data_IF_922326636781
#
_entry.id   IF_922326636781
#
_cell.length_a   1.000
_cell.length_b   1.000
_cell.length_c   1.000
_cell.angle_alpha   90.00
_cell.angle_beta   90.00
_cell.angle_gamma   90.00
#
_symmetry.space_group_name_H-M   'P 1'
#
loop_
_entity.id
_entity.type
_entity.pdbx_description
1 polymer ?
#
# COMPACT_ATOMS: atom_id res chain seq x y z
N UNK A 1 1.07 -44.03 8.82
CA UNK A 1 1.99 -42.92 8.89
C UNK A 1 1.16 -41.66 9.56
N UNK A 2 1.90 -41.12 10.62
CA UNK A 2 1.51 -39.64 11.58
C UNK A 2 1.35 -38.96 10.37
N UNK A 3 0.11 -38.12 10.42
CA UNK A 3 -0.07 -36.83 9.24
C UNK A 3 0.84 -35.44 10.22
N UNK A 4 2.14 -35.28 9.79
CA UNK A 4 2.52 -34.07 10.14
C UNK A 4 1.22 -33.01 9.83
N UNK A 5 1.42 -32.04 11.41
CA UNK A 5 0.59 -31.01 11.59
C UNK A 5 1.44 -29.75 11.37
N UNK A 6 1.05 -28.86 10.78
CA UNK A 6 1.74 -27.52 10.26
C UNK A 6 0.57 -26.32 10.58
N UNK A 7 0.88 -25.47 11.79
CA UNK A 7 0.62 -24.49 11.58
C UNK A 7 0.88 -22.93 11.23
N UNK A 8 0.20 -22.09 10.40
CA UNK A 8 0.82 -20.98 9.68
C UNK A 8 0.27 -20.13 10.37
N UNK A 9 0.76 -18.49 10.35
CA UNK A 9 0.50 -17.09 10.56
C UNK A 9 -0.63 -16.75 9.53
N UNK A 10 -2.01 -17.46 9.66
CA UNK A 10 -2.94 -16.53 9.05
C UNK A 10 -3.31 -15.09 9.23
N UNK A 11 -2.91 -14.64 10.56
CA UNK A 11 -3.54 -13.58 11.03
C UNK A 11 -2.84 -12.19 10.50
N UNK A 12 -1.18 -12.46 9.73
CA UNK A 12 -0.81 -11.20 8.94
C UNK A 12 -1.56 -10.82 7.68
N UNK A 13 -1.91 -12.50 6.82
CA UNK A 13 -2.07 -12.50 5.67
C UNK A 13 -3.72 -11.58 5.56
N UNK A 14 -4.61 -12.26 7.27
CA UNK A 14 -6.07 -11.31 7.20
C UNK A 14 -5.92 -9.77 7.27
N UNK A 15 -4.89 -9.40 7.74
CA UNK A 15 -4.67 -8.29 8.15
C UNK A 15 -4.43 -7.31 6.65
N UNK A 16 -3.34 -7.72 5.97
CA UNK A 16 -2.77 -7.36 4.51
C UNK A 16 -4.51 -7.79 3.46
N UNK A 17 -4.88 -8.54 3.36
CA UNK A 17 -6.04 -8.53 2.37
C UNK A 17 -7.47 -7.68 3.23
N UNK A 18 -7.59 -7.32 4.70
CA UNK A 18 -8.37 -6.21 5.11
C UNK A 18 -7.51 -5.19 4.15
N UNK A 19 -6.50 -4.68 4.35
CA UNK A 19 -5.85 -3.70 3.98
C UNK A 19 -6.25 -3.38 2.25
N UNK A 20 -5.96 -4.40 1.35
CA UNK A 20 -5.98 -4.54 0.53
C UNK A 20 -7.90 -4.28 -0.01
N UNK A 21 -8.40 -4.49 0.57
CA UNK A 21 -9.58 -4.24 0.06
C UNK A 21 -10.46 -2.89 0.55
N UNK A 22 -9.68 -1.57 1.51
CA UNK A 22 -9.79 -1.27 2.08
C UNK A 22 -8.96 0.00 1.31
N UNK A 23 -8.00 -0.26 0.74
CA UNK A 23 -7.24 1.18 0.23
C UNK A 23 -7.27 0.84 -1.37
N UNK A 24 -8.09 -0.83 -2.34
CA UNK A 24 -8.31 -0.60 -3.17
C UNK A 24 -9.95 0.15 -3.41
N UNK A 25 -10.80 -0.02 -2.33
CA UNK A 25 -11.96 1.18 -2.34
C UNK A 25 -11.30 2.13 -2.38
N UNK A 26 -10.38 3.13 -1.43
CA UNK A 26 -10.06 4.35 -1.80
C UNK A 26 -9.36 4.93 -2.69
N UNK A 27 -8.50 4.16 -3.39
CA UNK A 27 -8.32 4.31 -4.59
C UNK A 27 -8.51 4.48 -5.83
N UNK A 28 -9.62 3.36 -5.65
CA UNK A 28 -10.52 3.15 -7.16
C UNK A 28 -11.70 4.61 -7.26
N UNK A 29 -12.08 5.06 -5.86
CA UNK A 29 -12.91 6.29 -5.51
C UNK A 29 -12.38 7.36 -6.04
N UNK A 30 -10.83 7.46 -5.56
CA UNK A 30 -10.13 8.57 -5.98
C UNK A 30 -9.62 9.05 -7.31
N UNK A 31 -9.82 7.61 -8.26
CA UNK A 31 -9.88 7.36 -9.96
C UNK A 31 -10.85 8.18 -10.10
N UNK A 32 -12.44 7.35 -9.51
CA UNK A 32 -13.23 8.18 -10.29
C UNK A 32 -13.88 9.50 -9.55
N UNK A 33 -12.94 10.20 -9.23
CA UNK A 33 -13.16 11.43 -8.46
C UNK A 33 -12.51 12.24 -9.50
N UNK A 34 -11.32 11.38 -10.50
CA UNK A 34 -10.49 12.48 -11.42
C UNK A 34 -11.29 12.46 -12.57
N UNK A 35 -12.00 11.12 -13.12
CA UNK A 35 -12.33 11.13 -14.05
C UNK A 35 -13.60 11.80 -13.93
N UNK A 36 -14.35 12.12 -13.21
CA UNK A 36 -15.15 13.29 -13.30
C UNK A 36 -14.64 14.54 -13.57
N UNK A 37 -13.52 14.55 -13.00
CA UNK A 37 -12.76 16.13 -13.19
C UNK A 37 -12.48 16.30 -14.80
N UNK A 38 -12.39 15.15 -15.24
CA UNK A 38 -12.54 15.46 -17.36
C UNK A 38 -13.71 15.88 -17.65
N UNK A 39 -14.61 15.46 -17.17
CA UNK A 39 -16.17 16.05 -17.76
C UNK A 39 -16.49 17.19 -17.32
N UNK A 40 -16.54 17.68 -15.34
CA UNK A 40 -16.40 18.58 -14.72
C UNK A 40 -15.09 19.17 -13.99
N UNK A 41 -14.56 19.90 -14.78
CA UNK A 41 -13.20 20.58 -14.24
C UNK A 41 -13.30 21.28 -12.54
N UNK A 42 -14.12 21.96 -12.59
CA UNK A 42 -14.75 22.70 -11.93
C UNK A 42 -15.04 22.17 -10.48
N UNK A 43 -15.31 20.95 -10.21
CA UNK A 43 -15.72 19.97 -9.54
C UNK A 43 -15.32 19.87 -7.65
N UNK A 44 -13.65 20.51 -8.14
CA UNK A 44 -13.15 20.29 -6.56
C UNK A 44 -12.50 22.17 -6.53
N UNK A 45 -12.82 22.89 -7.07
CA UNK A 45 -12.46 24.83 -7.58
C UNK A 45 -12.48 25.36 -5.88
N UNK A 46 -11.47 25.72 -5.96
CA UNK A 46 -11.02 26.96 -4.08
C UNK A 46 -10.37 26.05 -3.55
N UNK A 47 -10.42 24.74 -3.95
CA UNK A 47 -9.27 23.87 -2.59
C UNK A 47 -8.02 23.32 -2.93
N UNK A 48 -6.62 23.42 -3.04
CA UNK A 48 -5.71 23.48 -3.63
C UNK A 48 -5.45 21.92 -3.21
N UNK A 49 -5.68 21.37 -2.43
CA UNK A 49 -4.91 20.06 -2.06
C UNK A 49 -6.16 18.71 -3.11
N UNK A 50 -7.44 19.43 -3.51
CA UNK A 50 -8.27 18.56 -4.20
C UNK A 50 -7.73 19.06 -5.84
N UNK A 51 -7.02 19.24 -6.39
CA UNK A 51 -6.82 19.91 -7.31
C UNK A 51 -6.21 18.50 -8.39
N UNK A 52 -6.97 18.37 -9.69
CA UNK A 52 -6.63 17.21 -10.23
C UNK A 52 -4.94 16.70 -10.48
N UNK A 53 -4.04 18.05 -10.23
CA UNK A 53 -2.68 18.16 -10.52
C UNK A 53 -2.26 17.49 -8.99
N UNK A 54 -2.66 16.66 -8.12
CA UNK A 54 -2.15 16.48 -6.63
C UNK A 54 -2.58 15.37 -6.24
N UNK A 55 -4.05 15.12 -7.05
CA UNK A 55 -4.86 14.17 -6.36
C UNK A 55 -4.32 12.68 -7.48
N UNK A 56 -4.28 12.90 -8.67
CA UNK A 56 -3.27 11.88 -9.70
C UNK A 56 -2.60 11.22 -9.68
N UNK A 57 -1.22 11.58 -8.65
CA UNK A 57 -0.09 10.98 -8.39
C UNK A 57 -0.80 10.59 -6.69
N UNK A 58 -1.56 10.68 -6.04
CA UNK A 58 -2.28 10.26 -4.99
C UNK A 58 -3.03 8.89 -5.36
N UNK A 59 -4.03 8.96 -6.72
CA UNK A 59 -4.93 7.92 -6.79
C UNK A 59 -3.27 6.89 -7.43
N UNK A 60 -2.65 7.37 -8.24
CA UNK A 60 -1.44 6.04 -8.55
C UNK A 60 -0.83 5.60 -7.31
N UNK A 61 -0.54 6.49 -6.53
CA UNK A 61 0.32 5.78 -5.58
C UNK A 61 -0.97 4.78 -4.64
N UNK A 62 -1.79 5.00 -4.72
CA UNK A 62 -2.96 4.73 -3.65
C UNK A 62 -3.37 3.14 -4.32
N UNK A 63 -3.38 3.09 -5.85
CA UNK A 63 -3.72 2.00 -6.44
C UNK A 63 -2.49 0.66 -6.51
N UNK A 64 -1.49 1.34 -6.53
CA UNK A 64 -0.10 0.56 -7.13
C UNK A 64 0.72 0.38 -5.81
N UNK A 65 0.64 1.10 -4.97
CA UNK A 65 1.66 0.71 -3.64
C UNK A 65 0.54 0.69 -2.43
N UNK A 66 -0.34 1.16 -2.32
CA UNK A 66 -1.76 0.70 -1.01
C UNK A 66 -2.54 -0.14 -1.49
N UNK A 67 -3.14 -0.84 -2.70
CA UNK A 67 -3.73 -1.54 -2.95
C UNK A 67 -2.73 -2.91 -3.51
N UNK A 68 -2.38 -3.14 -4.52
CA UNK A 68 -1.64 -3.93 -5.20
C UNK A 68 -0.45 -4.22 -4.15
N UNK A 69 0.14 -3.39 -3.68
CA UNK A 69 1.29 -3.46 -2.38
C UNK A 69 0.62 -4.49 -1.12
N UNK A 70 -0.15 -4.05 -0.67
CA UNK A 70 -0.70 -5.17 0.13
C UNK A 70 -1.35 -6.08 -0.18
N UNK A 71 -1.70 -6.62 -1.47
CA UNK A 71 -2.47 -7.56 -2.28
C UNK A 71 -1.11 -8.75 -2.78
N UNK A 72 0.50 -8.03 -2.79
CA UNK A 72 1.55 -8.91 -3.20
C UNK A 72 2.03 -9.07 -1.47
N UNK A 73 1.91 -8.42 -0.45
CA UNK A 73 2.41 -9.08 0.79
C UNK A 73 1.56 -10.02 0.97
N UNK A 74 0.32 -10.05 1.23
CA UNK A 74 -0.83 -11.10 1.46
C UNK A 74 -0.34 -12.19 0.75
N UNK A 75 -0.28 -12.29 -0.51
CA UNK A 75 0.17 -13.18 -1.55
C UNK A 75 1.32 -14.11 -0.82
N UNK A 76 1.97 -13.24 -1.30
CA UNK A 76 3.76 -14.09 -0.51
C UNK A 76 3.46 -14.36 0.96
N UNK A 77 2.92 -13.85 1.89
CA UNK A 77 2.83 -14.27 3.21
C UNK A 77 2.27 -15.63 3.00
N UNK A 78 1.37 -15.85 2.65
CA UNK A 78 0.30 -17.15 2.21
C UNK A 78 0.74 -17.97 1.88
N UNK A 79 1.71 -18.01 0.27
CA UNK A 79 2.19 -18.90 -0.07
C UNK A 79 3.42 -19.33 0.01
N UNK A 80 4.20 -19.17 0.50
CA UNK A 80 5.49 -19.02 0.96
C UNK A 80 5.50 -19.99 2.16
N UNK A 81 4.22 -19.64 3.13
CA UNK A 81 4.20 -20.94 4.06
C UNK A 81 4.11 -21.79 3.90
N UNK A 82 2.47 -22.30 2.63
CA UNK A 82 1.86 -23.41 2.32
C UNK A 82 2.77 -24.02 1.32
N UNK A 83 3.95 -23.70 0.34
CA UNK A 83 4.64 -23.98 -0.53
C UNK A 83 5.90 -25.11 -0.08
N UNK A 84 6.20 -23.87 1.25
CA UNK A 84 7.55 -24.71 2.16
C UNK A 84 7.32 -25.37 3.03
N UNK A 85 5.57 -25.76 3.40
CA UNK A 85 5.23 -26.33 4.74
C UNK A 85 5.42 -25.59 5.91
N UNK A 86 6.20 -24.40 5.90
CA UNK A 86 6.41 -24.16 7.14
C UNK A 86 6.48 -22.54 7.79
N UNK A 87 6.61 -22.60 8.75
CA UNK A 87 5.83 -20.77 9.30
C UNK A 87 6.70 -19.80 9.03
N UNK A 88 6.48 -19.09 8.57
CA UNK A 88 6.90 -17.63 8.34
C UNK A 88 8.09 -17.43 9.86
N UNK A 89 9.68 -16.96 9.54
CA UNK A 89 10.19 -16.97 10.56
C UNK A 89 10.41 -16.37 11.72
N UNK A 90 9.86 -15.34 12.07
CA UNK A 90 9.16 -14.29 12.69
C UNK A 90 8.36 -13.32 12.59
N UNK A 91 7.51 -13.64 13.84
CA UNK A 91 6.09 -12.57 14.03
C UNK A 91 6.40 -11.56 13.96
N UNK A 92 7.66 -10.80 14.46
CA UNK A 92 7.88 -9.65 14.82
C UNK A 92 7.93 -8.77 13.30
N UNK A 93 8.98 -9.49 12.39
CA UNK A 93 9.04 -9.25 10.93
C UNK A 93 7.77 -8.48 10.07
N UNK A 94 7.05 -9.77 10.30
CA UNK A 94 5.73 -9.71 9.26
C UNK A 94 4.67 -8.79 9.64
N UNK A 95 5.01 -8.17 11.28
CA UNK A 95 3.96 -6.94 11.61
C UNK A 95 4.61 -5.85 11.26
N UNK A 96 6.31 -5.41 11.44
CA UNK A 96 6.72 -4.67 10.99
C UNK A 96 6.62 -4.29 9.36
N UNK A 97 6.62 -5.15 8.91
CA UNK A 97 6.25 -5.40 7.25
C UNK A 97 4.85 -4.38 7.47
N UNK A 98 3.95 -4.88 7.92
CA UNK A 98 2.20 -4.68 7.75
C UNK A 98 2.35 -3.16 8.47
N UNK A 99 2.38 -2.45 9.55
CA UNK A 99 2.53 -1.50 10.05
C UNK A 99 3.56 -0.23 9.32
N UNK A 100 4.90 -0.62 9.04
CA UNK A 100 5.92 0.23 8.35
C UNK A 100 5.16 0.23 6.65
N UNK A 101 4.03 -0.73 5.85
CA UNK A 101 3.63 -0.26 4.99
C UNK A 101 2.22 0.49 5.05
N UNK A 102 1.72 0.07 5.95
CA UNK A 102 0.38 1.47 6.47
C UNK A 102 0.89 2.91 6.69
N UNK A 103 2.09 3.13 7.19
CA UNK A 103 2.35 3.93 7.93
C UNK A 103 2.94 5.17 6.56
N UNK A 104 3.65 4.52 5.53
CA UNK A 104 4.07 4.50 4.49
C UNK A 104 3.01 5.12 3.29
N UNK A 105 1.84 4.53 3.15
CA UNK A 105 0.43 4.56 2.85
C UNK A 105 0.18 6.39 3.20
N UNK A 106 -0.16 6.01 4.42
CA UNK A 106 -0.91 7.17 5.71
C UNK A 106 0.11 8.40 5.01
N UNK A 107 1.58 8.82 5.14
CA UNK A 107 2.31 9.87 4.51
C UNK A 107 2.25 10.00 3.56
N UNK A 108 1.80 8.87 2.49
CA UNK A 108 1.71 9.40 0.88
C UNK A 108 0.50 9.52 1.17
N UNK A 109 -0.97 9.94 1.71
CA UNK A 109 -2.16 10.37 1.36
C UNK A 109 -1.91 11.59 2.04
N UNK A 110 -1.53 11.68 3.19
CA UNK A 110 -1.11 13.18 3.41
C UNK A 110 0.14 13.98 2.61
N UNK A 111 0.83 13.74 2.26
CA UNK A 111 2.00 14.44 1.60
C UNK A 111 1.92 14.80 -0.21
N UNK A 112 0.92 13.79 -0.48
CA UNK A 112 0.99 13.76 -1.79
C UNK A 112 -0.53 15.23 -2.10
N UNK A 113 -1.57 15.36 -1.77
CA UNK A 113 -2.59 16.24 -1.58
C UNK A 113 -1.99 17.51 -0.70
N UNK A 114 -0.85 17.99 -0.36
CA UNK A 114 0.12 19.03 0.52
C UNK A 114 0.87 19.54 -0.63
N UNK A 115 0.96 18.68 -1.63
CA UNK A 115 2.31 18.96 -3.01
C UNK A 115 3.30 18.75 -2.97
N UNK A 116 3.69 18.18 -1.47
CA UNK A 116 5.44 17.15 -1.26
C UNK A 116 5.65 16.47 -2.63
N UNK A 117 6.38 16.39 -3.80
CA UNK A 117 6.21 15.74 -4.78
C UNK A 117 7.70 15.51 -5.26
N UNK A 118 8.66 14.46 -5.94
CA UNK A 118 9.39 14.91 -6.45
C UNK A 118 9.20 14.68 -8.12
N UNK A 119 8.16 14.64 -8.45
CA UNK A 119 7.40 14.76 -10.13
C UNK A 119 7.60 14.08 -11.11
N UNK A 120 8.59 12.81 -10.47
CA UNK A 120 8.51 11.57 -10.77
C UNK A 120 7.55 10.46 -10.80
N UNK A 121 7.20 10.03 -11.97
CA UNK A 121 5.73 9.11 -11.60
C UNK A 121 6.05 7.97 -11.23
N UNK A 122 5.49 7.36 -10.22
CA UNK A 122 5.60 5.66 -9.56
C UNK A 122 6.60 6.87 -8.17
N UNK A 123 7.19 7.06 -8.26
CA UNK A 123 8.23 7.78 -7.68
C UNK A 123 8.23 9.00 -6.87
N UNK A 124 6.68 9.32 -6.68
CA UNK A 124 6.19 10.68 -6.00
C UNK A 124 6.58 10.98 -4.65
N UNK A 125 6.74 10.22 -3.70
CA UNK A 125 7.13 10.46 -2.22
C UNK A 125 8.69 10.83 -2.52
N UNK A 126 8.85 12.06 -1.01
CA UNK A 126 9.89 12.51 -0.63
C UNK A 126 10.88 11.65 -0.21
N UNK A 127 12.08 12.20 -0.11
CA UNK A 127 12.73 10.85 0.01
C UNK A 127 12.42 10.31 1.66
N UNK A 128 12.54 11.15 2.69
CA UNK A 128 12.29 10.38 4.00
C UNK A 128 11.49 9.40 3.75
N UNK A 129 10.42 9.27 2.92
CA UNK A 129 9.28 7.93 2.66
C UNK A 129 10.07 6.89 1.81
N UNK A 130 11.15 7.68 1.11
CA UNK A 130 11.99 6.74 -0.01
C UNK A 130 12.70 5.60 1.07
N UNK A 131 13.52 6.45 1.73
CA UNK A 131 14.07 5.61 3.25
C UNK A 131 13.18 4.60 3.87
N UNK A 132 12.05 4.84 4.16
CA UNK A 132 11.37 4.32 5.01
C UNK A 132 11.04 2.89 3.98
N UNK A 133 10.33 3.36 2.75
CA UNK A 133 10.26 2.32 1.42
C UNK A 133 11.55 1.31 1.84
N UNK A 134 12.87 1.46 1.13
CA UNK A 134 13.56 0.86 1.73
C UNK A 134 14.06 -0.19 2.35
N UNK A 135 14.07 0.21 3.51
CA UNK A 135 13.71 -0.19 5.31
C UNK A 135 12.89 -1.43 4.89
N UNK A 136 11.46 -0.99 4.92
CA UNK A 136 10.19 -2.24 5.22
C UNK A 136 10.75 -3.00 3.77
N UNK A 137 11.31 -2.59 2.71
CA UNK A 137 11.20 -3.49 1.34
C UNK A 137 12.87 -4.52 1.76
N UNK A 138 13.34 -4.09 2.11
CA UNK A 138 14.37 -5.17 3.18
C UNK A 138 13.92 -5.83 3.99
N UNK A 139 13.51 -5.39 5.44
CA UNK A 139 12.81 -5.97 6.05
C UNK A 139 11.84 -7.52 5.58
N UNK A 140 11.32 -6.79 4.05
CA UNK A 140 10.62 -7.95 3.49
C UNK A 140 11.36 -9.05 3.30
N UNK A 141 12.53 -8.82 2.35
CA UNK A 141 13.30 -9.56 1.72
C UNK A 141 14.25 -10.43 2.71
N UNK A 142 14.73 -10.21 3.50
CA UNK A 142 15.47 -10.99 4.78
C UNK A 142 14.36 -12.35 5.00
#
# INVERSE_FOLDING_TARGET
MQTEQFYYDNKIVRKFINATIFWGIIGMSVGLLLAFMFLFPNLTDGISWLSFGRLRPLHTNAVIFAFVGNAIFAGVYYSTQRLLKARMWQDWLSNFNFWGWQAIIVAAAITLPLGYTTSKEYAELEWPIDIMIALVWVAFGA
#
